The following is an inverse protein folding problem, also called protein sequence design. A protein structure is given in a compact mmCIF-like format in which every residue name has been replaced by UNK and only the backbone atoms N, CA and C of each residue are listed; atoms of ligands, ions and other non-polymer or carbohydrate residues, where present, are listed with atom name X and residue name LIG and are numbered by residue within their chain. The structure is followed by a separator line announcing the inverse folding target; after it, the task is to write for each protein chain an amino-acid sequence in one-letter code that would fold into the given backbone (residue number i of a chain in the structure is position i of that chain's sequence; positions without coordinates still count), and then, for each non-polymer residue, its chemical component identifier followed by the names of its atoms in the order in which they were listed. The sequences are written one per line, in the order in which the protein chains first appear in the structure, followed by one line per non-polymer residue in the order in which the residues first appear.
data_IF_787849583624
#
_entry.id   IF_787849583624
#
_cell.length_a   1.000
_cell.length_b   1.000
_cell.length_c   1.000
_cell.angle_alpha   90.00
_cell.angle_beta   90.00
_cell.angle_gamma   90.00
#
_symmetry.space_group_name_H-M   'P 1'
#
loop_
_entity.id
_entity.type
_entity.pdbx_description
1 polymer ?
#
# COMPACT_ATOMS: atom_id res chain seq x y z
N UNK A 1 -1.12 45.06 26.90
CA UNK A 1 -1.39 43.47 27.50
C UNK A 1 -0.93 42.65 26.05
N UNK A 2 0.25 41.83 25.66
CA UNK A 2 0.14 41.12 24.69
C UNK A 2 -0.99 39.44 24.97
N UNK A 3 -1.39 39.25 24.03
CA UNK A 3 -2.11 37.88 24.70
C UNK A 3 -1.29 36.96 23.72
N UNK A 4 -0.68 36.18 23.67
CA UNK A 4 0.47 35.42 22.99
C UNK A 4 -0.91 34.63 23.03
N UNK A 5 -1.71 34.15 22.06
CA UNK A 5 -2.10 33.07 21.54
C UNK A 5 -1.34 32.15 21.42
N UNK A 6 -1.09 30.88 21.90
CA UNK A 6 -0.69 29.60 22.10
C UNK A 6 -1.28 29.10 21.13
N UNK A 7 -1.09 28.59 19.79
CA UNK A 7 -1.65 28.15 18.81
C UNK A 7 -1.83 26.69 19.37
N UNK A 8 -3.07 26.05 19.60
CA UNK A 8 -3.25 24.32 19.63
C UNK A 8 -2.26 23.65 18.78
N UNK A 9 -1.36 22.96 19.44
CA UNK A 9 -0.19 22.00 19.24
C UNK A 9 -1.12 20.91 18.18
N UNK A 10 -0.86 20.99 16.55
CA UNK A 10 -1.16 19.88 16.26
C UNK A 10 -0.68 18.47 15.86
N UNK A 11 0.47 17.99 16.90
CA UNK A 11 1.42 16.93 16.45
C UNK A 11 0.54 15.70 18.08
N UNK A 12 0.65 14.79 17.30
CA UNK A 12 -0.19 13.66 18.07
C UNK A 12 1.07 12.72 18.19
N UNK A 13 1.19 11.80 19.32
CA UNK A 13 1.31 10.74 19.35
C UNK A 13 0.78 9.59 18.85
N UNK A 14 1.62 8.75 18.49
CA UNK A 14 0.18 7.07 17.78
C UNK A 14 1.55 6.40 17.78
N UNK A 15 1.10 5.25 17.92
CA UNK A 15 1.61 3.85 17.86
C UNK A 15 1.33 2.71 16.42
N UNK A 16 2.01 3.29 15.11
CA UNK A 16 1.60 2.22 14.11
C UNK A 16 1.88 0.74 14.37
N UNK A 17 1.51 -0.14 13.84
CA UNK A 17 1.73 -1.78 13.91
C UNK A 17 2.47 -2.04 12.29
N UNK A 18 3.23 -1.39 11.87
CA UNK A 18 3.80 -1.82 11.16
C UNK A 18 4.91 -3.05 10.38
N UNK A 19 4.22 -3.80 9.90
CA UNK A 19 5.23 -5.33 8.99
C UNK A 19 5.23 -6.26 10.50
N UNK A 20 4.01 -6.12 11.43
CA UNK A 20 4.25 -6.91 13.00
C UNK A 20 5.49 -5.93 13.86
N UNK A 21 6.17 -4.64 13.53
CA UNK A 21 6.36 -4.00 14.60
C UNK A 21 5.76 -2.56 15.28
N UNK A 22 5.56 -2.57 16.20
CA UNK A 22 5.52 -1.19 16.56
C UNK A 22 6.54 0.06 16.68
N UNK A 23 6.11 0.46 15.95
CA UNK A 23 6.52 2.36 15.67
C UNK A 23 5.78 3.16 16.18
N UNK A 24 6.23 3.88 17.37
CA UNK A 24 5.94 5.05 17.78
C UNK A 24 6.42 5.99 16.98
N UNK A 25 5.25 7.54 16.46
CA UNK A 25 5.50 8.18 15.89
C UNK A 25 4.97 9.44 16.96
N UNK A 26 5.96 10.82 16.70
CA UNK A 26 5.31 11.99 16.69
C UNK A 26 4.97 12.48 16.06
N UNK A 27 3.76 13.12 15.19
CA UNK A 27 3.64 13.64 13.88
C UNK A 27 2.75 14.77 14.57
N UNK A 28 2.64 15.78 13.18
CA UNK A 28 1.28 16.76 12.82
C UNK A 28 0.22 15.96 12.38
N UNK A 29 -1.16 16.10 12.93
CA UNK A 29 -2.44 15.23 12.74
C UNK A 29 -2.62 15.14 11.14
N UNK A 30 -1.90 15.79 10.58
CA UNK A 30 -2.47 16.19 8.60
C UNK A 30 -1.33 14.77 8.39
N UNK A 31 -0.57 14.48 9.24
CA UNK A 31 0.18 13.92 7.87
C UNK A 31 -0.74 12.59 7.17
N UNK A 32 -0.16 12.30 6.10
CA UNK A 32 -0.49 11.01 5.11
C UNK A 32 -0.27 9.24 5.98
N UNK A 33 -0.69 8.72 6.15
CA UNK A 33 -0.06 7.39 6.38
C UNK A 33 0.90 7.03 5.05
N UNK A 34 1.10 7.72 3.86
CA UNK A 34 2.17 7.55 2.96
C UNK A 34 3.25 8.26 3.31
N UNK A 35 2.88 9.57 3.54
CA UNK A 35 4.21 9.95 4.03
C UNK A 35 5.24 9.81 5.60
N UNK A 36 3.76 8.96 6.50
CA UNK A 36 4.89 8.60 7.82
C UNK A 36 5.36 7.48 7.40
N UNK A 37 4.85 6.59 6.52
CA UNK A 37 6.16 5.81 5.83
C UNK A 37 6.80 5.70 5.19
N UNK A 38 6.79 6.69 3.94
CA UNK A 38 8.20 6.82 4.03
C UNK A 38 9.09 7.69 4.43
N UNK A 39 8.80 8.74 4.67
CA UNK A 39 9.63 9.97 5.23
C UNK A 39 10.14 10.05 7.09
N UNK A 40 9.10 9.33 7.82
CA UNK A 40 9.32 8.67 8.88
C UNK A 40 9.74 7.56 9.51
N UNK A 41 9.41 6.40 8.45
CA UNK A 41 9.80 5.31 8.89
C UNK A 41 10.53 4.91 7.77
N UNK A 42 11.17 5.41 6.93
CA UNK A 42 12.05 4.79 5.33
C UNK A 42 11.47 3.81 4.68
N UNK A 43 10.24 3.63 4.92
CA UNK A 43 9.79 2.26 4.20
C UNK A 43 9.07 2.98 2.66
N UNK A 44 10.10 2.91 1.82
CA UNK A 44 9.97 3.81 0.36
C UNK A 44 9.21 2.63 -0.50
N UNK A 45 9.26 1.54 -0.31
CA UNK A 45 8.59 0.54 -1.16
C UNK A 45 6.91 0.91 -1.81
N UNK A 46 6.18 1.87 -0.77
CA UNK A 46 4.67 2.13 -1.24
C UNK A 46 5.19 3.67 -1.81
N UNK A 47 4.37 3.98 -3.10
CA UNK A 47 4.57 4.87 -3.84
C UNK A 47 3.86 6.23 -3.62
N UNK A 48 4.43 7.22 -3.83
CA UNK A 48 3.64 8.59 -3.92
C UNK A 48 3.72 8.41 -5.61
N UNK A 49 2.26 8.21 -6.41
CA UNK A 49 1.84 9.07 -7.27
C UNK A 49 1.32 9.85 -7.62
N UNK A 50 -0.36 9.95 -7.33
CA UNK A 50 -0.84 11.42 -7.70
C UNK A 50 -1.25 11.97 -6.64
N UNK A 51 -1.52 11.06 -5.20
CA UNK A 51 -1.12 11.59 -3.95
C UNK A 51 -2.84 12.67 -3.59
N UNK A 52 -3.96 11.32 -4.51
CA UNK A 52 -5.00 12.17 -4.76
C UNK A 52 -5.90 11.14 -4.92
N UNK A 53 -5.56 10.07 -4.50
CA UNK A 53 -6.22 8.51 -4.96
C UNK A 53 -6.73 8.07 -6.25
N UNK A 54 -5.80 8.56 -6.90
CA UNK A 54 -6.19 8.42 -8.21
C UNK A 54 -5.42 6.89 -9.26
N UNK A 55 -4.64 6.88 -8.58
CA UNK A 55 -3.45 5.66 -9.20
C UNK A 55 -3.40 4.62 -8.74
N UNK A 56 -3.06 4.42 -7.31
CA UNK A 56 -2.93 2.83 -6.61
C UNK A 56 -1.99 2.98 -6.05
N UNK A 57 -0.69 3.66 -6.50
CA UNK A 57 0.80 3.78 -6.23
C UNK A 57 0.61 3.39 -4.91
N UNK A 58 0.10 3.85 -4.09
CA UNK A 58 0.07 3.96 -2.62
C UNK A 58 -0.42 2.93 -1.49
N UNK A 59 -1.31 2.05 -2.24
CA UNK A 59 -1.99 0.94 -2.09
C UNK A 59 -0.83 -0.19 -0.71
N UNK A 60 -1.85 0.26 0.47
CA UNK A 60 -1.26 -0.60 1.34
C UNK A 60 -2.50 -1.53 2.09
N UNK A 61 -2.02 -2.48 2.76
CA UNK A 61 -2.95 -3.30 3.57
C UNK A 61 -3.04 -2.63 5.18
N UNK A 62 -4.40 -2.04 5.69
CA UNK A 62 -4.54 -1.73 7.06
C UNK A 62 -5.90 -3.00 7.80
N UNK A 63 -4.92 -3.55 8.23
CA UNK A 63 -5.54 -4.57 9.34
C UNK A 63 -6.31 -5.83 8.15
N UNK A 64 -5.61 -6.06 7.09
CA UNK A 64 -5.69 -7.03 6.04
C UNK A 64 -6.52 -6.20 4.85
N UNK A 65 -7.15 -5.15 4.99
CA UNK A 65 -7.92 -4.63 4.31
C UNK A 65 -7.06 -3.36 2.97
N UNK A 66 -7.14 -3.44 1.88
CA UNK A 66 -6.56 -2.54 1.20
C UNK A 66 -7.23 -0.63 1.14
N UNK A 67 -6.18 -0.27 1.42
CA UNK A 67 -6.47 1.28 1.52
C UNK A 67 -5.60 2.44 0.45
N UNK A 68 -5.83 3.22 0.36
CA UNK A 68 -5.01 4.43 0.02
C UNK A 68 -4.05 4.83 0.72
N UNK A 69 -2.98 4.79 1.01
CA UNK A 69 -2.26 5.70 2.25
C UNK A 69 -2.62 7.47 1.81
N UNK A 70 -2.36 8.04 0.67
CA UNK A 70 -2.18 9.53 0.16
C UNK A 70 -3.86 9.79 0.76
N UNK A 71 -4.89 8.93 0.90
CA UNK A 71 -5.95 9.85 1.47
C UNK A 71 -5.89 9.18 2.74
N UNK A 72 -5.31 8.76 3.31
CA UNK A 72 -5.43 8.18 4.87
C UNK A 72 -4.53 8.68 5.71
N UNK A 73 -4.71 9.35 6.96
CA UNK A 73 -4.01 9.69 7.90
C UNK A 73 -3.91 8.71 9.50
N UNK A 74 -2.12 9.14 9.05
CA UNK A 74 -1.87 8.46 9.82
C UNK A 74 -2.23 7.87 11.11
N UNK A 75 -2.74 8.78 11.86
CA UNK A 75 -3.72 9.22 12.98
C UNK A 75 -4.56 8.36 12.90
N UNK A 76 -5.29 8.02 12.17
CA UNK A 76 -6.45 7.12 11.90
C UNK A 76 -6.23 5.81 11.58
N UNK A 77 -4.93 5.53 11.76
CA UNK A 77 -4.09 4.14 11.81
C UNK A 77 -3.43 3.90 12.83
N UNK A 78 -3.71 4.47 14.41
CA UNK A 78 -3.20 4.53 15.54
C UNK A 78 -3.73 2.95 16.32
N UNK A 79 -2.63 2.57 16.91
CA UNK A 79 -2.93 1.10 16.67
C UNK A 79 -3.36 -0.33 16.11
N UNK A 80 -3.41 0.17 14.77
CA UNK A 80 -3.96 -0.51 13.54
C UNK A 80 -2.95 -0.98 13.01
N UNK A 81 -3.02 -2.47 12.11
CA UNK A 81 -1.67 -3.33 11.87
C UNK A 81 -1.87 -2.56 10.16
N UNK A 82 -0.54 -2.39 9.92
CA UNK A 82 -0.35 -1.87 8.38
C UNK A 82 0.74 -2.69 8.01
N UNK A 83 0.49 -3.49 6.76
CA UNK A 83 1.10 -4.46 6.29
C UNK A 83 1.17 -3.40 4.66
N UNK A 84 2.43 -3.39 4.51
CA UNK A 84 3.37 -2.26 3.39
C UNK A 84 4.37 -3.54 2.54
N UNK A 85 4.47 -3.64 1.32
CA UNK A 85 5.19 -3.92 0.42
C UNK A 85 6.36 -5.00 1.10
N UNK A 86 6.88 -4.66 2.05
CA UNK A 86 8.45 -4.88 2.58
C UNK A 86 7.82 -6.26 3.60
N UNK A 87 6.36 -6.09 3.90
CA UNK A 87 6.22 -6.87 4.81
C UNK A 87 5.40 -8.43 4.25
N UNK A 88 5.53 -8.56 2.69
CA UNK A 88 5.13 -9.37 1.97
C UNK A 88 6.02 -10.58 2.17
N UNK A 89 7.24 -10.09 2.29
CA UNK A 89 8.25 -11.28 2.38
C UNK A 89 8.64 -11.80 3.68
N UNK A 90 8.63 -13.14 3.67
CA UNK A 90 8.77 -13.69 5.01
C UNK A 90 9.96 -14.62 4.94
N UNK A 91 10.95 -15.07 6.09
CA UNK A 91 12.16 -15.62 6.11
C UNK A 91 13.15 -15.88 4.83
N UNK A 92 12.95 -14.46 4.71
CA UNK A 92 13.52 -14.11 2.99
C UNK A 92 13.25 -15.05 1.58
N UNK A 93 12.08 -15.23 1.65
CA UNK A 93 11.68 -15.87 0.49
C UNK A 93 10.49 -14.75 0.13
N UNK A 94 10.27 -14.74 -1.39
CA UNK A 94 9.23 -14.16 -1.91
C UNK A 94 7.75 -14.25 -1.59
N UNK A 95 6.94 -13.51 -1.27
CA UNK A 95 5.48 -13.54 -1.27
C UNK A 95 4.81 -14.47 -3.02
N UNK A 96 4.07 -15.65 -2.61
CA UNK A 96 3.56 -15.95 -4.12
C UNK A 96 3.06 -15.24 -5.59
N UNK A 97 2.28 -14.16 -4.78
CA UNK A 97 1.85 -12.55 -5.59
C UNK A 97 3.39 -12.15 -6.44
N UNK A 98 4.34 -11.99 -5.38
CA UNK A 98 5.67 -11.77 -6.25
C UNK A 98 6.47 -12.31 -7.12
N UNK A 99 6.79 -13.79 -6.99
CA UNK A 99 7.18 -14.53 -8.02
C UNK A 99 6.34 -14.34 -8.91
N UNK A 100 5.08 -14.47 -8.71
CA UNK A 100 4.20 -14.66 -10.55
C UNK A 100 4.26 -13.38 -11.33
N UNK A 101 4.37 -12.22 -10.57
CA UNK A 101 5.09 -10.96 -10.90
C UNK A 101 6.02 -10.93 -11.52
N UNK A 102 6.94 -11.59 -11.55
CA UNK A 102 8.29 -11.96 -11.91
C UNK A 102 8.16 -12.76 -13.40
N UNK A 103 7.79 -13.97 -13.00
CA UNK A 103 7.13 -15.18 -14.11
C UNK A 103 6.67 -14.52 -15.12
N UNK A 104 5.77 -13.42 -14.91
CA UNK A 104 5.07 -12.96 -16.34
C UNK A 104 5.05 -12.19 -16.36
N UNK A 105 6.35 -10.92 -16.32
CA UNK A 105 6.83 -9.80 -16.01
C UNK A 105 6.00 -8.62 -16.14
N UNK A 106 5.07 -8.87 -15.15
CA UNK A 106 3.70 -8.11 -14.35
C UNK A 106 4.41 -6.80 -14.18
N UNK A 107 5.33 -6.01 -14.85
CA UNK A 107 5.80 -4.73 -14.36
C UNK A 107 7.08 -4.60 -15.66
N UNK A 108 7.13 -3.17 -15.75
CA UNK A 108 8.52 -2.78 -16.72
C UNK A 108 9.13 -2.11 -15.57
N UNK A 109 8.36 -0.61 -15.11
CA UNK A 109 9.43 0.87 -15.05
C UNK A 109 9.54 0.76 -13.22
N UNK A 110 8.75 -0.56 -12.82
CA UNK A 110 8.61 -1.13 -11.58
C UNK A 110 7.81 -0.34 -10.61
N UNK A 111 7.45 1.15 -10.89
CA UNK A 111 7.41 1.94 -9.92
C UNK A 111 5.44 2.15 -9.49
N UNK A 112 4.48 1.50 -10.34
CA UNK A 112 3.47 1.14 -9.67
C UNK A 112 3.39 -0.16 -8.96
N UNK A 113 3.93 -1.27 -9.30
CA UNK A 113 4.44 -2.51 -8.64
C UNK A 113 3.99 -3.32 -7.61
N UNK A 114 4.90 -1.76 -6.47
CA UNK A 114 4.46 -2.62 -5.12
C UNK A 114 2.60 -2.12 -4.89
N UNK A 115 2.13 -1.19 -5.67
CA UNK A 115 0.71 -0.92 -5.48
C UNK A 115 -0.28 -1.75 -6.21
N UNK A 116 0.26 -2.32 -6.89
CA UNK A 116 -0.41 -3.48 -7.91
C UNK A 116 -0.33 -4.79 -6.98
N UNK A 117 0.89 -5.23 -6.45
CA UNK A 117 1.14 -6.50 -5.93
C UNK A 117 0.31 -6.29 -4.39
N UNK A 118 0.30 -5.38 -3.77
CA UNK A 118 -0.81 -5.22 -2.50
C UNK A 118 -2.07 -5.17 -2.33
N UNK A 119 -3.07 -4.64 -3.94
CA UNK A 119 -4.19 -4.71 -4.44
C UNK A 119 -4.19 -6.32 -4.76
N UNK A 120 -2.88 -6.62 -5.42
CA UNK A 120 -3.80 -8.32 -5.63
C UNK A 120 -3.31 -8.97 -4.90
N UNK A 121 -2.80 -9.01 -3.54
CA UNK A 121 -2.88 -9.42 -2.33
C UNK A 121 -4.33 -9.77 -1.45
N UNK A 122 -4.71 -8.37 -1.54
CA UNK A 122 -6.11 -8.28 -0.88
C UNK A 122 -7.24 -8.73 -1.96
N UNK A 123 -7.05 -8.92 -3.29
CA UNK A 123 -8.18 -9.38 -4.18
C UNK A 123 -8.18 -11.06 -3.96
N UNK A 124 -7.03 -11.37 -3.78
CA UNK A 124 -7.09 -13.04 -3.46
C UNK A 124 -7.44 -13.56 -1.60
N UNK A 125 -7.09 -12.64 -1.12
CA UNK A 125 -7.38 -12.68 0.27
C UNK A 125 -9.22 -12.70 0.22
N UNK A 126 -9.58 -11.72 -0.35
CA UNK A 126 -11.56 -11.38 -1.01
C UNK A 126 -11.83 -13.05 -1.39
N UNK A 127 -11.05 -13.36 -2.12
CA UNK A 127 -11.43 -14.54 -3.33
C UNK A 127 -12.54 -13.83 -4.65
N UNK A 128 -11.76 -12.79 -4.98
CA UNK A 128 -12.11 -11.92 -5.96
C UNK A 128 -11.05 -12.18 -7.66
N UNK A 129 -10.70 -13.59 -7.29
CA UNK A 129 -9.84 -13.89 -8.68
C UNK A 129 -10.72 -15.29 -9.36
N UNK A 130 -11.96 -14.92 -9.24
CA UNK A 130 -12.43 -16.19 -10.19
C UNK A 130 -12.58 -16.10 -11.85
N UNK A 131 -12.18 -14.54 -12.27
CA UNK A 131 -12.27 -14.84 -13.83
C UNK A 131 -11.00 -13.40 -14.01
N UNK A 132 -10.94 -13.03 -15.46
CA UNK A 132 -10.02 -12.30 -15.96
C UNK A 132 -10.73 -10.81 -15.71
N UNK A 133 -12.05 -10.97 -15.91
CA UNK A 133 -12.98 -9.73 -15.90
C UNK A 133 -13.14 -9.42 -14.72
N UNK A 134 -13.31 -10.45 -13.13
CA UNK A 134 -13.37 -10.05 -12.06
C UNK A 134 -11.59 -9.16 -11.66
N UNK A 135 -10.55 -10.05 -12.17
CA UNK A 135 -9.75 -9.20 -11.56
C UNK A 135 -9.66 -7.86 -12.23
N UNK A 136 -9.78 -7.52 -13.71
CA UNK A 136 -9.38 -6.00 -14.35
C UNK A 136 -10.27 -5.27 -13.56
N UNK A 137 -11.75 -5.52 -13.50
CA UNK A 137 -12.66 -5.15 -12.27
C UNK A 137 -11.94 -4.30 -10.98
N UNK A 138 -11.10 -5.66 -10.16
CA UNK A 138 -11.05 -5.31 -8.92
C UNK A 138 -9.48 -4.67 -8.66
N UNK A 139 -8.94 -4.73 -9.58
CA UNK A 139 -7.56 -3.91 -10.01
C UNK A 139 -7.43 -2.64 -11.01
N UNK A 140 -8.76 -1.78 -11.31
CA UNK A 140 -9.38 -0.99 -12.25
C UNK A 140 -8.55 0.41 -11.36
N UNK A 141 -8.38 0.33 -9.86
CA UNK A 141 -7.99 1.11 -9.68
C UNK A 141 -6.49 1.46 -9.36
N UNK A 142 -5.84 0.68 -9.95
CA UNK A 142 -4.39 1.02 -10.06
C UNK A 142 -3.55 1.15 -11.37
N UNK A 143 -3.14 1.78 -11.66
CA UNK A 143 -2.86 2.80 -12.43
C UNK A 143 -1.40 2.04 -13.32
N UNK A 144 -1.04 1.85 -14.53
CA UNK A 144 0.64 1.22 -15.09
C UNK A 144 0.79 1.96 -16.21
N UNK A 145 1.39 2.96 -16.05
CA UNK A 145 1.48 4.01 -17.17
C UNK A 145 2.42 3.33 -18.63
N UNK A 146 3.28 2.22 -17.93
CA UNK A 146 3.50 1.25 -19.02
C UNK A 146 2.74 0.08 -19.84
N UNK A 147 1.83 0.04 -19.05
CA UNK A 147 0.85 -0.52 -19.74
C UNK A 147 0.69 -2.38 -19.60
N UNK A 148 1.41 -2.44 -18.22
CA UNK A 148 1.70 -4.08 -17.96
C UNK A 148 0.75 -4.64 -17.75
N UNK A 149 -0.78 -4.16 -18.06
CA UNK A 149 -1.88 -4.73 -17.41
C UNK A 149 -2.28 -6.41 -18.31
N UNK A 150 -2.04 -6.64 -19.46
CA UNK A 150 -2.08 -8.14 -19.55
C UNK A 150 -0.98 -9.12 -18.64
N UNK A 151 0.04 -8.78 -18.79
CA UNK A 151 0.94 -9.52 -18.24
C UNK A 151 0.85 -9.40 -16.16
N UNK A 152 -0.25 -8.63 -15.95
CA UNK A 152 -0.63 -8.17 -14.28
C UNK A 152 -1.29 -9.09 -14.11
N UNK A 153 -3.07 -9.01 -15.00
CA UNK A 153 -3.49 -10.13 -15.01
C UNK A 153 -3.25 -11.39 -15.12
N UNK A 154 -1.96 -12.29 -15.98
CA UNK A 154 -1.77 -13.11 -15.84
C UNK A 154 -0.68 -13.61 -15.10
N UNK A 155 -0.18 -12.91 -14.38
CA UNK A 155 0.73 -12.91 -13.12
C UNK A 155 -0.61 -13.28 -11.31
N UNK A 156 -1.92 -12.66 -11.76
CA UNK A 156 -2.54 -12.26 -10.66
C UNK A 156 -3.37 -14.10 -10.86
N UNK A 157 -4.09 -14.48 -11.88
CA UNK A 157 -4.20 -15.69 -12.02
C UNK A 157 -3.67 -17.16 -11.86
N UNK A 158 -2.14 -16.65 -12.60
CA UNK A 158 -1.12 -17.67 -11.67
C UNK A 158 -1.30 -18.09 -10.41
N UNK A 159 -0.95 -16.56 -9.69
CA UNK A 159 -1.10 -16.80 -8.16
C UNK A 159 -2.30 -17.60 -7.45
N UNK A 160 -3.44 -17.39 -8.04
CA UNK A 160 -4.68 -17.77 -7.77
C UNK A 160 -4.88 -18.86 -7.78
N UNK A 161 -3.79 -19.81 -8.81
CA UNK A 161 -3.75 -21.47 -9.20
C UNK A 161 -4.89 -21.28 -10.33
N UNK A 162 -5.42 -20.81 -11.14
CA UNK A 162 -6.47 -20.62 -12.68
C UNK A 162 -5.22 -20.66 -13.47
#
# INVERSE_FOLDING_TARGET
MSGTTRGASTEVDLTLRVNGSAQRLRLDSRVTLLDALRDRLELTGTKKGCDQGACGACTVLVDGKRILSCLTLAAQCDGREVTTIEGLSVDGGLHPVQEAFIRHDGFQCGYCTPGQIMSAVALLAEGRAGSDEEIREFMSGNICRCGAYPNIVAAIRDAAGL
#
